data_IF_078526365174
#
_entry.id   IF_078526365174
#
_cell.length_a   1.000
_cell.length_b   1.000
_cell.length_c   1.000
_cell.angle_alpha   90.00
_cell.angle_beta   90.00
_cell.angle_gamma   90.00
#
_symmetry.space_group_name_H-M   'P 1'
#
loop_
_entity.id
_entity.type
_entity.pdbx_description
1 polymer ?
#
# COMPACT_ATOMS: atom_id res chain seq x y z
N UNK A 1 5.95 -3.67 25.58
CA UNK A 1 4.85 -3.84 24.63
C UNK A 1 3.74 -4.43 24.18
N UNK A 2 3.20 -5.39 24.82
CA UNK A 2 2.23 -5.63 24.77
C UNK A 2 0.91 -5.00 25.21
N UNK A 3 1.32 -4.42 26.34
CA UNK A 3 0.24 -3.80 27.44
C UNK A 3 0.10 -2.20 26.52
N UNK A 4 0.91 -1.72 25.92
CA UNK A 4 1.17 -0.87 25.37
C UNK A 4 0.46 -0.73 23.91
N UNK A 5 0.80 -1.82 22.99
CA UNK A 5 -0.45 -1.97 21.77
C UNK A 5 -1.28 -2.69 22.30
N UNK A 6 -2.27 -3.06 23.37
CA UNK A 6 -3.40 -2.62 23.88
C UNK A 6 -4.29 -1.58 24.14
N UNK A 7 -3.71 -0.54 23.59
CA UNK A 7 -3.84 0.92 23.93
C UNK A 7 -4.57 1.53 22.69
N UNK A 8 -3.80 0.97 21.64
CA UNK A 8 -3.74 1.16 20.07
C UNK A 8 -4.95 0.37 19.88
N UNK A 9 -5.56 -0.46 20.16
CA UNK A 9 -6.79 -1.21 19.39
C UNK A 9 -8.47 -0.46 19.84
N UNK A 10 -8.19 0.24 19.07
CA UNK A 10 -10.27 1.32 19.31
C UNK A 10 -10.68 0.52 18.07
N UNK A 11 -12.09 0.23 17.22
CA UNK A 11 -12.62 -0.12 16.64
C UNK A 11 -13.07 1.26 15.78
N UNK A 12 -12.31 1.32 14.79
CA UNK A 12 -12.78 2.97 13.84
C UNK A 12 -14.14 2.89 13.35
N UNK A 13 -14.52 4.15 14.27
CA UNK A 13 -15.53 4.76 14.10
C UNK A 13 -15.39 5.66 12.93
N UNK A 14 -15.87 5.70 11.93
CA UNK A 14 -15.47 6.62 10.73
C UNK A 14 -15.68 7.92 11.35
N UNK A 15 -14.89 9.18 10.48
CA UNK A 15 -14.85 10.10 11.56
C UNK A 15 -16.12 11.03 10.22
N UNK A 16 -17.02 11.27 10.94
CA UNK A 16 -17.84 12.40 10.23
C UNK A 16 -17.33 13.41 9.19
N UNK A 17 -17.74 13.11 8.02
CA UNK A 17 -17.51 14.14 7.51
C UNK A 17 -17.15 15.42 7.32
N UNK A 18 -16.47 16.44 7.63
CA UNK A 18 -16.68 17.49 7.84
C UNK A 18 -17.09 18.54 6.08
N UNK A 19 -18.17 19.45 7.03
CA UNK A 19 -18.97 20.08 6.15
C UNK A 19 -18.14 20.79 5.62
N UNK A 20 -16.83 20.89 5.22
CA UNK A 20 -15.75 21.45 4.23
C UNK A 20 -15.74 20.65 2.75
N UNK A 21 -15.42 18.74 3.03
CA UNK A 21 -15.61 18.42 1.83
C UNK A 21 -16.82 18.15 1.47
N UNK A 22 -17.90 18.61 1.69
CA UNK A 22 -19.30 18.27 1.05
C UNK A 22 -19.63 19.63 0.05
N UNK A 23 -18.67 20.78 0.60
CA UNK A 23 -19.06 21.93 -0.79
C UNK A 23 -18.25 22.18 -1.68
N UNK A 24 -17.26 21.19 -1.82
CA UNK A 24 -16.48 20.86 -3.21
C UNK A 24 -16.63 20.30 -4.08
N UNK A 25 -18.02 19.08 -3.69
CA UNK A 25 -18.37 18.50 -4.50
C UNK A 25 -19.71 18.71 -5.10
N UNK A 26 -20.20 19.87 -4.96
CA UNK A 26 -21.64 20.76 -5.35
C UNK A 26 -21.59 21.30 -6.50
N UNK A 27 -20.65 21.76 -7.04
CA UNK A 27 -20.89 22.68 -8.09
C UNK A 27 -20.06 22.01 -9.72
N UNK A 28 -20.96 20.93 -9.99
CA UNK A 28 -20.74 20.64 -11.60
C UNK A 28 -21.90 19.96 -11.94
N UNK A 29 -22.91 19.91 -11.90
CA UNK A 29 -24.05 19.77 -12.54
C UNK A 29 -24.81 19.96 -13.19
N UNK A 30 -24.23 20.67 -14.28
CA UNK A 30 -25.51 21.34 -15.51
C UNK A 30 -25.79 20.37 -16.71
N UNK A 31 -27.48 20.34 -16.93
CA UNK A 31 -28.12 19.59 -17.86
C UNK A 31 -27.11 19.68 -19.31
N UNK A 32 -27.16 18.72 -19.96
CA UNK A 32 -27.24 18.72 -21.43
C UNK A 32 -28.21 17.65 -21.97
N UNK A 33 -29.05 17.91 -22.97
CA UNK A 33 -30.20 17.01 -23.33
C UNK A 33 -29.65 15.94 -24.51
N UNK A 34 -30.71 14.80 -23.94
CA UNK A 34 -30.46 13.70 -25.03
C UNK A 34 -30.87 13.78 -26.49
N UNK A 35 -30.33 13.30 -27.29
CA UNK A 35 -30.55 12.97 -28.70
C UNK A 35 -30.04 11.62 -29.35
N UNK A 36 -30.74 11.04 -30.02
CA UNK A 36 -30.50 10.46 -30.32
C UNK A 36 -29.95 8.82 -31.76
N UNK A 37 -29.96 7.67 -31.28
CA UNK A 37 -29.24 6.20 -32.02
C UNK A 37 -28.45 7.06 -33.61
N UNK A 38 -27.25 6.22 -33.74
CA UNK A 38 -26.90 6.23 -34.96
C UNK A 38 -26.24 4.57 -34.98
N UNK A 39 -26.80 3.51 -35.50
CA UNK A 39 -26.04 2.16 -36.05
C UNK A 39 -24.49 2.62 -36.69
N UNK A 40 -23.80 1.91 -36.00
CA UNK A 40 -22.52 1.66 -36.50
C UNK A 40 -22.07 0.19 -36.46
N UNK A 41 -21.82 -0.47 -37.79
CA UNK A 41 -21.40 -1.73 -37.99
C UNK A 41 -20.26 -2.57 -37.52
N UNK A 42 -20.82 -3.57 -37.02
CA UNK A 42 -20.00 -4.76 -36.43
C UNK A 42 -18.66 -5.14 -37.67
N UNK A 43 -17.14 -4.91 -37.19
CA UNK A 43 -16.33 -4.87 -37.53
C UNK A 43 -15.55 -6.24 -36.86
N UNK A 44 -15.35 -7.25 -37.27
CA UNK A 44 -14.26 -8.34 -37.07
C UNK A 44 -13.77 -8.27 -35.65
N UNK A 45 -14.58 -9.43 -34.83
CA UNK A 45 -13.40 -9.53 -33.32
C UNK A 45 -12.89 -10.98 -33.83
N UNK A 46 -11.43 -10.52 -33.86
CA UNK A 46 -10.60 -11.57 -33.80
C UNK A 46 -10.72 -12.80 -32.25
N UNK A 47 -10.91 -13.58 -31.98
CA UNK A 47 -11.36 -14.64 -31.22
C UNK A 47 -10.17 -14.47 -30.37
N UNK A 48 -9.96 -13.81 -29.16
CA UNK A 48 -9.73 -14.42 -27.84
C UNK A 48 -10.57 -15.65 -27.31
N UNK A 49 -10.25 -16.77 -27.50
CA UNK A 49 -11.33 -17.76 -26.67
C UNK A 49 -10.09 -18.18 -25.42
N UNK A 50 -10.29 -17.02 -24.33
CA UNK A 50 -10.18 -17.56 -22.98
C UNK A 50 -11.12 -17.78 -22.01
N UNK A 51 -11.19 -18.71 -21.85
CA UNK A 51 -12.53 -19.59 -21.11
C UNK A 51 -13.15 -18.75 -20.22
N UNK A 52 -14.14 -17.67 -20.75
CA UNK A 52 -15.44 -17.19 -20.20
C UNK A 52 -15.45 -18.22 -18.92
N UNK A 53 -15.08 -17.90 -17.88
CA UNK A 53 -15.68 -18.43 -16.71
C UNK A 53 -16.75 -17.47 -16.58
N UNK A 54 -18.37 -18.31 -16.14
CA UNK A 54 -19.05 -17.07 -15.91
C UNK A 54 -18.72 -16.44 -14.61
N UNK A 55 -19.02 -15.07 -14.21
CA UNK A 55 -18.78 -14.55 -12.98
C UNK A 55 -19.12 -15.36 -11.54
N UNK A 56 -18.29 -15.86 -11.00
CA UNK A 56 -18.23 -16.60 -9.75
C UNK A 56 -19.55 -15.73 -9.02
N UNK A 57 -19.15 -14.86 -8.80
CA UNK A 57 -19.73 -13.09 -7.71
C UNK A 57 -20.49 -12.39 -8.21
N UNK A 58 -21.62 -11.71 -7.80
CA UNK A 58 -21.79 -10.39 -8.59
C UNK A 58 -22.04 -9.14 -7.02
N UNK A 59 -22.38 -8.17 -7.48
CA UNK A 59 -22.89 -7.50 -6.10
C UNK A 59 -23.78 -7.47 -5.54
N UNK A 60 -24.64 -8.37 -5.73
CA UNK A 60 -25.88 -8.46 -5.17
C UNK A 60 -25.75 -9.96 -4.07
N UNK A 61 -24.21 -10.44 -4.43
CA UNK A 61 -24.18 -11.49 -3.41
C UNK A 61 -23.06 -10.85 -2.44
N UNK A 62 -23.15 -9.99 -2.24
CA UNK A 62 -22.34 -9.21 -1.53
C UNK A 62 -23.09 -8.26 -0.05
N UNK A 63 -22.94 -8.41 1.11
CA UNK A 63 -23.42 -7.52 2.28
C UNK A 63 -22.36 -6.71 2.49
N UNK A 64 -22.40 -5.78 2.10
CA UNK A 64 -21.25 -4.21 2.66
C UNK A 64 -21.97 -4.10 3.67
N UNK A 65 -20.94 -4.19 4.89
CA UNK A 65 -21.16 -3.49 6.33
C UNK A 65 -20.71 -2.55 6.91
N UNK A 66 -18.68 -2.06 6.48
CA UNK A 66 -18.57 -0.35 6.52
C UNK A 66 -17.80 -0.28 5.29
N UNK A 67 -18.09 1.26 5.27
CA UNK A 67 -17.03 2.02 4.10
C UNK A 67 -15.45 2.34 5.10
N UNK A 68 -14.31 1.80 4.16
CA UNK A 68 -13.22 1.90 4.68
C UNK A 68 -12.44 3.26 4.39
N UNK A 69 -12.72 3.18 2.85
CA UNK A 69 -12.10 4.77 2.21
C UNK A 69 -12.86 4.92 0.70
N UNK A 70 -13.11 5.80 0.49
CA UNK A 70 -13.86 6.57 -0.80
C UNK A 70 -12.20 6.69 -1.71
N UNK A 71 -11.62 6.39 -2.75
CA UNK A 71 -10.17 6.15 -3.48
C UNK A 71 -11.25 6.82 -5.20
N UNK A 72 -10.44 7.52 -5.86
CA UNK A 72 -10.67 7.27 -7.23
C UNK A 72 -11.47 6.95 -8.15
N UNK A 73 -11.08 5.85 -8.22
CA UNK A 73 -11.19 4.51 -9.58
C UNK A 73 -12.45 3.89 -8.60
N UNK A 74 -12.14 4.04 -7.09
CA UNK A 74 -13.13 2.88 -6.60
C UNK A 74 -13.37 2.99 -5.15
N UNK A 75 -14.27 2.22 -4.43
CA UNK A 75 -14.57 2.24 -3.24
C UNK A 75 -14.43 1.51 -2.20
N UNK A 76 -13.84 1.36 -1.03
CA UNK A 76 -13.32 0.01 -0.14
C UNK A 76 -14.46 -0.23 0.86
N UNK A 77 -14.84 -1.00 0.96
CA UNK A 77 -15.53 -1.66 2.09
C UNK A 77 -15.48 -2.96 2.75
N UNK A 78 -15.39 -3.14 4.25
CA UNK A 78 -15.71 -4.19 4.83
C UNK A 78 -16.49 -4.98 4.16
N UNK A 79 -16.59 -6.18 4.06
CA UNK A 79 -17.98 -7.13 3.27
C UNK A 79 -18.07 -8.40 3.70
N UNK A 80 -18.50 -9.30 3.39
CA UNK A 80 -19.02 -10.61 3.67
C UNK A 80 -20.08 -11.16 2.12
N UNK A 81 -19.63 -12.79 2.36
CA UNK A 81 -20.92 -12.89 1.21
C UNK A 81 -21.90 -13.37 1.63
N UNK A 82 -23.46 -12.81 1.43
CA UNK A 82 -24.75 -13.44 1.61
C UNK A 82 -24.69 -15.02 1.69
N UNK A 83 -24.20 -15.32 0.89
CA UNK A 83 -24.32 -16.78 1.38
C UNK A 83 -22.46 -17.48 1.31
N UNK A 84 -22.24 -18.06 1.95
CA UNK A 84 -20.93 -19.30 2.04
C UNK A 84 -19.76 -18.61 2.19
N UNK A 85 -18.66 -18.55 1.97
CA UNK A 85 -17.12 -17.60 2.13
C UNK A 85 -16.59 -17.70 0.41
N UNK A 86 -16.00 -16.98 0.92
CA UNK A 86 -15.01 -16.37 -0.36
C UNK A 86 -13.66 -17.07 0.17
N UNK A 87 -13.39 -18.27 -0.74
CA UNK A 87 -12.06 -19.19 -0.68
C UNK A 87 -11.43 -19.39 0.89
N UNK A 88 -12.81 -19.19 1.94
CA UNK A 88 -12.66 -19.72 3.08
C UNK A 88 -12.63 -18.81 4.48
N UNK A 89 -12.66 -17.23 3.32
CA UNK A 89 -12.74 -16.24 4.29
C UNK A 89 -13.94 -15.70 4.63
N UNK A 90 -14.61 -15.69 5.78
CA UNK A 90 -16.23 -15.19 5.93
C UNK A 90 -15.99 -13.79 5.71
N UNK A 91 -15.11 -12.91 5.88
CA UNK A 91 -15.21 -11.53 5.94
C UNK A 91 -14.00 -11.22 5.17
N UNK A 92 -14.25 -9.63 4.55
CA UNK A 92 -13.30 -9.61 3.49
C UNK A 92 -13.10 -8.08 3.47
N UNK A 93 -12.50 -7.32 2.42
CA UNK A 93 -12.02 -5.66 1.98
C UNK A 93 -12.34 -6.15 0.46
N UNK A 94 -13.67 -5.16 0.58
CA UNK A 94 -14.00 -5.07 -1.30
C UNK A 94 -13.78 -3.89 -2.04
N UNK A 95 -13.12 -3.62 -2.83
CA UNK A 95 -13.07 -2.53 -3.92
C UNK A 95 -14.16 -2.57 -5.01
N UNK A 96 -15.36 -1.82 -5.00
CA UNK A 96 -16.07 -1.62 -5.95
C UNK A 96 -15.63 -0.62 -6.99
N UNK A 97 -15.45 -0.66 -8.45
CA UNK A 97 -15.61 0.24 -9.17
C UNK A 97 -16.02 1.39 -9.25
N UNK A 98 -15.95 2.84 -9.49
CA UNK A 98 -17.00 3.69 -9.72
C UNK A 98 -17.43 3.87 -11.29
N UNK A 99 -18.48 4.34 -11.84
CA UNK A 99 -18.92 4.32 -12.64
C UNK A 99 -17.66 5.03 -13.98
N UNK A 100 -17.93 4.81 -15.50
CA UNK A 100 -17.08 4.91 -16.40
C UNK A 100 -15.35 4.77 -15.86
N UNK A 101 -14.89 3.43 -14.87
CA UNK A 101 -13.96 3.41 -14.99
C UNK A 101 -13.56 1.88 -15.95
N UNK A 102 -12.36 2.69 -16.72
CA UNK A 102 -12.29 1.63 -18.07
C UNK A 102 -11.98 0.57 -17.53
N UNK A 103 -12.44 -1.10 -18.33
CA UNK A 103 -12.36 -2.58 -18.15
C UNK A 103 -10.35 -2.88 -17.81
N UNK A 104 -9.78 -2.02 -18.93
CA UNK A 104 -8.51 -2.27 -18.87
C UNK A 104 -7.53 -1.89 -17.86
N UNK A 105 -7.97 -0.96 -17.40
CA UNK A 105 -7.20 -0.17 -15.63
C UNK A 105 -7.82 -1.49 -14.92
N UNK A 106 -8.81 -1.63 -14.45
CA UNK A 106 -9.24 -2.80 -13.16
C UNK A 106 -8.16 -4.00 -13.78
N UNK A 107 -8.70 -4.76 -15.06
CA UNK A 107 -7.68 -5.99 -15.38
C UNK A 107 -6.12 -5.67 -15.24
N UNK A 108 -5.82 -4.67 -15.36
CA UNK A 108 -4.08 -4.46 -15.00
C UNK A 108 -4.22 -4.46 -13.69
N UNK A 109 -4.60 -3.74 -13.13
CA UNK A 109 -4.76 -3.84 -11.52
C UNK A 109 -4.64 -5.34 -11.29
N UNK A 110 -5.53 -6.00 -11.32
CA UNK A 110 -5.80 -7.24 -11.28
C UNK A 110 -4.21 -8.50 -11.52
N UNK A 111 -4.32 -7.92 -12.76
CA UNK A 111 -2.86 -8.80 -13.03
C UNK A 111 -1.66 -8.57 -12.41
N UNK A 112 -1.19 -7.43 -11.99
CA UNK A 112 -0.64 -6.74 -11.20
C UNK A 112 -0.43 -7.57 -9.37
N UNK A 113 -1.82 -7.52 -8.81
CA UNK A 113 -1.81 -8.43 -8.12
C UNK A 113 -1.50 -8.89 -7.75
N UNK A 114 -2.18 -10.36 -9.04
CA UNK A 114 -1.97 -11.67 -8.96
C UNK A 114 -0.33 -12.20 -9.01
N UNK A 115 0.44 -11.18 -9.52
CA UNK A 115 1.96 -11.27 -9.66
C UNK A 115 2.66 -11.43 -8.36
N UNK A 116 1.90 -10.55 -7.50
CA UNK A 116 2.26 -9.76 -6.19
C UNK A 116 1.88 -10.97 -4.82
N UNK A 117 1.23 -12.26 -5.26
CA UNK A 117 0.85 -12.77 -4.38
C UNK A 117 1.59 -13.87 -3.01
N UNK A 118 1.19 -14.37 -1.91
CA UNK A 118 2.25 -14.69 -0.89
C UNK A 118 3.27 -13.52 -0.20
N UNK A 119 2.94 -12.18 0.19
CA UNK A 119 4.02 -11.99 0.53
C UNK A 119 2.33 -10.91 2.16
N UNK A 120 3.10 -11.27 2.99
CA UNK A 120 2.84 -10.82 4.13
C UNK A 120 2.03 -9.24 4.58
N UNK A 121 2.97 -8.11 3.89
CA UNK A 121 2.87 -6.52 3.96
C UNK A 121 2.21 -6.21 2.52
N UNK A 122 1.66 -6.93 2.02
CA UNK A 122 1.01 -6.75 0.72
C UNK A 122 -0.38 -7.21 0.63
N UNK A 123 -1.65 -6.66 0.45
CA UNK A 123 -2.81 -6.60 0.64
C UNK A 123 -3.09 -7.59 -0.26
N UNK A 124 -3.55 -8.99 -0.15
CA UNK A 124 -3.75 -10.18 -1.09
C UNK A 124 -5.45 -10.04 -1.68
N UNK A 125 -5.43 -10.10 -2.75
CA UNK A 125 -6.45 -10.41 -4.10
C UNK A 125 -7.02 -11.90 -3.46
N UNK A 126 -8.18 -12.02 -3.59
CA UNK A 126 -8.71 -13.13 -3.06
C UNK A 126 -9.83 -13.86 -4.37
N UNK A 127 -10.46 -12.67 -4.69
CA UNK A 127 -11.20 -12.92 -5.66
C UNK A 127 -11.45 -11.64 -7.02
N UNK A 128 -11.72 -11.61 -8.22
CA UNK A 128 -12.89 -10.51 -8.83
C UNK A 128 -13.52 -10.65 -10.06
N UNK A 129 -14.31 -9.80 -10.07
CA UNK A 129 -15.25 -9.66 -11.02
C UNK A 129 -15.18 -8.52 -12.07
N UNK A 130 -14.59 -8.30 -13.08
CA UNK A 130 -14.41 -7.51 -14.38
C UNK A 130 -15.21 -7.80 -15.46
N UNK A 131 -16.05 -8.73 -15.51
CA UNK A 131 -16.94 -8.92 -16.88
C UNK A 131 -18.24 -7.48 -16.72
N UNK A 132 -18.65 -7.46 -16.00
CA UNK A 132 -19.65 -6.18 -15.68
C UNK A 132 -19.71 -4.96 -14.67
N UNK A 133 -19.82 -3.99 -15.10
CA UNK A 133 -19.82 -2.85 -14.26
C UNK A 133 -20.59 -2.94 -13.02
N UNK A 134 -20.49 -2.73 -11.81
CA UNK A 134 -19.23 -2.38 -11.38
C UNK A 134 -18.36 -2.99 -11.17
N UNK A 135 -17.14 -2.79 -11.17
CA UNK A 135 -16.29 -4.22 -11.33
C UNK A 135 -15.66 -3.87 -10.14
N UNK A 136 -15.37 -5.32 -9.29
CA UNK A 136 -15.39 -5.94 -8.46
C UNK A 136 -14.39 -6.47 -8.06
N UNK A 137 -13.47 -5.76 -7.04
CA UNK A 137 -12.30 -6.73 -6.39
C UNK A 137 -12.38 -7.38 -4.92
N UNK A 138 -12.26 -8.44 -4.90
CA UNK A 138 -11.97 -9.13 -3.34
C UNK A 138 -10.69 -9.35 -2.78
N UNK A 139 -10.46 -9.05 -1.44
CA UNK A 139 -9.19 -8.67 -0.58
C UNK A 139 -9.26 -9.35 0.54
N UNK A 140 -8.24 -9.81 0.83
CA UNK A 140 -8.12 -10.28 2.27
C UNK A 140 -8.69 -9.17 3.16
N UNK A 141 -9.40 -9.51 4.58
CA UNK A 141 -9.80 -8.62 5.30
C UNK A 141 -8.94 -7.66 5.93
N UNK A 142 -8.57 -6.48 6.20
CA UNK A 142 -8.31 -5.54 7.27
C UNK A 142 -9.00 -4.99 7.99
N UNK A 143 -8.27 -5.08 9.38
CA UNK A 143 -9.48 -4.44 10.75
C UNK A 143 -8.85 -3.28 11.22
N UNK A 144 -8.46 -2.25 10.83
CA UNK A 144 -8.14 -0.97 11.15
C UNK A 144 -8.38 -0.14 10.18
N UNK A 145 -8.63 -0.18 8.74
CA UNK A 145 -8.42 0.60 7.55
C UNK A 145 -7.17 1.29 7.63
N UNK A 146 -7.00 2.43 6.71
CA UNK A 146 -5.81 2.81 6.52
C UNK A 146 -4.55 3.13 7.45
N UNK A 147 -3.73 3.01 7.13
CA UNK A 147 -2.21 3.53 7.87
C UNK A 147 -2.50 4.95 8.45
N UNK A 148 -2.61 5.58 7.45
CA UNK A 148 -2.94 6.96 7.44
C UNK A 148 -3.84 7.63 8.68
N UNK A 149 -5.59 6.87 8.51
CA UNK A 149 -6.54 6.90 9.40
C UNK A 149 -6.33 6.57 10.86
N UNK A 150 -5.67 5.13 11.03
CA UNK A 150 -5.17 4.79 12.22
C UNK A 150 -3.65 5.76 12.89
N UNK A 151 -2.81 6.35 12.41
CA UNK A 151 -2.02 6.82 12.67
C UNK A 151 -2.48 8.62 13.41
N UNK A 152 -3.38 9.01 12.58
CA UNK A 152 -4.93 10.26 13.29
C UNK A 152 -5.59 9.98 14.37
N UNK A 153 -6.01 8.56 14.53
CA UNK A 153 -6.37 8.43 15.60
C UNK A 153 -6.17 8.27 16.78
N UNK A 154 -4.50 7.51 16.99
CA UNK A 154 -3.86 7.06 17.83
C UNK A 154 -2.68 8.23 17.89
N UNK A 155 -2.65 9.37 17.34
CA UNK A 155 -1.69 10.72 17.84
C UNK A 155 -1.29 10.94 18.96
N UNK A 156 -2.40 10.80 20.23
CA UNK A 156 -2.07 11.38 21.30
C UNK A 156 -1.35 10.60 21.91
N UNK A 157 -1.53 9.20 21.64
CA UNK A 157 -1.25 8.05 22.59
C UNK A 157 0.37 7.99 21.79
N UNK A 158 1.37 7.98 20.71
CA UNK A 158 1.99 7.98 19.72
C UNK A 158 3.14 8.56 19.91
N UNK A 159 2.31 10.00 20.32
CA UNK A 159 3.42 11.24 20.41
C UNK A 159 3.97 11.08 21.61
N UNK A 160 3.56 10.66 22.63
CA UNK A 160 3.84 10.76 23.98
C UNK A 160 4.31 9.29 24.64
N UNK A 161 4.51 8.49 23.83
CA UNK A 161 5.17 7.19 24.02
C UNK A 161 6.06 6.52 23.33
N UNK A 162 7.84 7.00 24.02
CA UNK A 162 8.85 6.28 23.38
C UNK A 162 8.85 4.98 22.61
N UNK A 163 8.04 4.14 23.56
CA UNK A 163 7.73 2.45 22.96
C UNK A 163 6.89 2.33 21.75
N UNK A 164 6.24 2.91 22.07
CA UNK A 164 4.98 3.23 20.63
C UNK A 164 5.92 3.88 19.43
N UNK A 165 6.11 4.85 19.85
CA UNK A 165 7.45 5.04 18.27
C UNK A 165 8.21 4.50 17.84
N UNK A 166 9.03 3.44 18.44
CA UNK A 166 9.81 2.37 18.50
C UNK A 166 9.05 1.20 17.19
N UNK A 167 7.70 1.30 17.57
CA UNK A 167 6.56 0.50 16.12
C UNK A 167 6.68 1.06 14.76
N UNK A 168 6.52 2.41 15.14
CA UNK A 168 6.82 3.01 13.62
C UNK A 168 7.91 2.54 12.75
N UNK A 169 9.24 2.38 13.45
CA UNK A 169 10.24 2.02 12.65
C UNK A 169 9.92 0.68 11.99
N UNK A 170 9.81 -0.39 13.05
CA UNK A 170 9.02 -1.70 12.73
C UNK A 170 7.82 -1.94 11.54
N UNK A 171 6.96 -1.18 11.74
CA UNK A 171 5.73 -0.53 10.52
C UNK A 171 6.37 -0.19 9.32
N UNK A 172 8.04 0.44 9.35
CA UNK A 172 8.42 1.23 8.17
C UNK A 172 9.11 -0.14 6.94
N UNK A 173 9.85 -0.79 8.31
CA UNK A 173 10.38 -2.09 7.47
C UNK A 173 9.71 -2.66 7.11
N UNK A 174 8.36 -3.36 7.48
CA UNK A 174 7.29 -4.17 6.94
C UNK A 174 6.57 -3.17 5.63
N UNK A 175 6.82 -2.07 5.54
CA UNK A 175 6.56 -1.79 4.11
C UNK A 175 7.27 -1.66 3.34
N UNK A 176 9.02 -1.47 3.91
CA UNK A 176 10.33 -1.69 2.70
C UNK A 176 10.07 -2.95 2.43
N UNK A 177 10.16 -4.28 2.83
CA UNK A 177 9.71 -5.17 2.75
C UNK A 177 8.81 -5.57 1.38
N UNK A 178 7.88 -5.14 1.65
CA UNK A 178 6.97 -4.64 0.86
C UNK A 178 7.12 -4.69 -0.65
N UNK A 179 7.47 -3.17 -0.94
CA UNK A 179 8.26 -2.52 -1.70
C UNK A 179 9.02 -3.13 -2.60
N UNK A 180 10.63 -3.64 -1.42
CA UNK A 180 11.40 -5.07 -2.13
C UNK A 180 10.90 -5.79 -2.99
N UNK A 181 10.30 -6.09 -2.62
CA UNK A 181 9.03 -7.24 -3.01
C UNK A 181 8.60 -7.07 -4.46
N UNK A 182 7.85 -5.84 -4.30
CA UNK A 182 7.36 -5.50 -5.78
C UNK A 182 8.78 -5.00 -6.67
N UNK A 183 9.95 -4.47 -6.40
CA UNK A 183 10.96 -4.45 -6.83
C UNK A 183 11.64 -5.56 -7.60
N UNK A 184 11.74 -6.87 -6.84
CA UNK A 184 11.61 -7.97 -7.28
C UNK A 184 10.78 -8.86 -8.32
N UNK A 185 9.26 -8.46 -8.39
CA UNK A 185 8.89 -8.48 -9.56
C UNK A 185 8.92 -7.94 -10.70
N UNK A 186 9.22 -6.45 -10.49
CA UNK A 186 9.34 -5.37 -11.73
C UNK A 186 8.42 -4.79 -11.90
N UNK A 187 7.96 -4.50 -10.84
CA UNK A 187 6.70 -3.86 -10.35
C UNK A 187 6.84 -2.52 -9.87
N UNK A 188 6.26 -1.23 -10.53
CA UNK A 188 6.14 0.29 -9.77
C UNK A 188 5.06 0.28 -9.28
N UNK A 189 5.66 0.65 -8.41
CA UNK A 189 3.30 1.10 -7.19
C UNK A 189 2.93 2.41 -7.85
N UNK A 190 3.94 3.49 -7.99
CA UNK A 190 3.34 4.60 -8.26
C UNK A 190 2.39 5.69 -7.49
N UNK A 191 1.81 4.99 -6.40
CA UNK A 191 0.98 6.11 -5.45
C UNK A 191 1.58 5.27 -3.78
N UNK A 192 2.54 5.01 -3.70
CA UNK A 192 3.11 5.07 -2.39
C UNK A 192 2.36 5.78 -1.88
N UNK A 193 2.15 5.93 -0.35
CA UNK A 193 1.71 7.10 0.34
C UNK A 193 0.54 6.38 1.44
N UNK A 194 0.76 7.02 2.94
CA UNK A 194 -0.18 6.32 4.02
C UNK A 194 -1.41 5.98 3.74
N UNK A 195 -2.18 6.98 2.72
CA UNK A 195 -3.84 6.52 2.42
C UNK A 195 -3.89 4.87 2.01
N UNK A 196 -3.01 4.34 1.17
CA UNK A 196 -2.88 3.05 0.54
C UNK A 196 -1.90 1.85 1.46
N UNK A 197 -1.43 2.35 2.71
CA UNK A 197 -1.02 1.33 3.33
C UNK A 197 -2.39 0.60 4.39
N UNK A 198 -2.79 -0.30 4.37
CA UNK A 198 -3.53 -0.84 5.26
C UNK A 198 -3.45 -1.47 6.44
N UNK A 199 -4.04 -1.81 7.84
CA UNK A 199 -3.08 -2.50 8.61
C UNK A 199 -4.37 -3.55 9.18
N UNK A 200 -4.05 -4.56 9.47
CA UNK A 200 -4.53 -5.09 10.25
C UNK A 200 -3.96 -5.81 11.50
N UNK A 201 -3.07 -5.55 11.77
CA UNK A 201 -2.04 -5.93 13.28
C UNK A 201 -0.73 -5.25 13.13
N UNK A 202 -0.68 -3.80 13.65
CA UNK A 202 0.06 -3.09 13.99
C UNK A 202 1.60 -3.29 14.69
N UNK A 203 2.52 -3.43 14.95
CA UNK A 203 3.13 -2.84 13.83
C UNK A 203 3.41 -3.53 12.62
N UNK A 204 3.28 -5.07 12.89
CA UNK A 204 3.63 -6.07 11.46
C UNK A 204 3.21 -6.53 10.24
N UNK A 205 1.79 -6.64 10.48
CA UNK A 205 0.61 -6.73 9.19
C UNK A 205 -0.09 -4.94 9.01
N UNK A 206 1.01 -4.35 8.36
CA UNK A 206 0.40 -3.27 7.27
C UNK A 206 0.76 -3.71 6.25
N UNK A 207 -0.12 -3.49 5.75
CA UNK A 207 -0.21 -3.97 4.04
C UNK A 207 -0.40 -3.11 2.98
N UNK A 208 0.85 -2.55 1.70
CA UNK A 208 0.59 -1.77 0.66
C UNK A 208 -0.09 -2.71 -0.26
N UNK A 209 -1.32 -1.57 -0.67
CA UNK A 209 -2.32 -1.87 -1.12
C UNK A 209 -2.84 -0.69 -2.34
N UNK A 210 -3.80 -0.74 -3.34
CA UNK A 210 -3.80 0.44 -4.02
C UNK A 210 -3.21 0.39 -5.33
N UNK A 211 -2.95 -0.33 -6.32
CA UNK A 211 -2.56 -1.06 -7.69
C UNK A 211 -2.67 -0.47 -8.69
N UNK A 212 -4.02 0.33 -8.42
CA UNK A 212 -4.75 1.08 -10.07
C UNK A 212 -3.65 2.17 -10.69
N UNK A 213 -2.37 2.51 -10.47
CA UNK A 213 -1.53 3.40 -10.68
C UNK A 213 -0.36 2.25 -10.79
N UNK A 214 0.00 1.36 -10.20
CA UNK A 214 1.25 0.27 -10.19
C UNK A 214 1.30 -0.05 -11.85
N UNK A 215 2.68 -0.41 -12.61
CA UNK A 215 2.91 -0.36 -13.36
C UNK A 215 4.26 -1.81 -13.58
N UNK A 216 3.82 -2.96 -14.41
CA UNK A 216 4.40 -4.02 -14.87
C UNK A 216 5.45 -3.46 -15.93
N UNK A 217 6.74 -3.46 -15.67
CA UNK A 217 7.66 -3.40 -16.48
C UNK A 217 8.01 -4.70 -17.07
N UNK A 218 7.43 -5.88 -16.73
CA UNK A 218 8.14 -6.96 -17.58
C UNK A 218 7.15 -7.43 -18.94
N UNK A 219 5.79 -6.55 -18.74
CA UNK A 219 5.34 -6.38 -20.21
C UNK A 219 5.60 -5.54 -21.23
N UNK A 220 6.70 -4.45 -21.22
CA UNK A 220 6.86 -3.41 -21.73
C UNK A 220 8.06 -3.65 -22.35
N UNK A 221 7.86 -3.65 -23.70
CA UNK A 221 8.55 -4.49 -24.91
C UNK A 221 9.59 -3.01 -24.98
N UNK A 222 9.91 -1.97 -24.54
CA UNK A 222 10.70 -0.74 -25.05
C UNK A 222 11.15 -0.04 -24.04
N UNK A 223 12.79 0.46 -24.07
CA UNK A 223 13.03 1.05 -22.87
C UNK A 223 12.43 2.43 -22.81
N UNK A 224 11.19 3.06 -23.26
CA UNK A 224 10.53 3.68 -23.28
C UNK A 224 8.76 3.64 -21.86
N UNK A 225 9.30 2.71 -21.45
CA UNK A 225 8.82 1.73 -20.14
C UNK A 225 8.56 2.93 -18.85
N UNK A 226 10.27 3.39 -18.74
CA UNK A 226 9.54 4.66 -17.94
C UNK A 226 9.50 5.86 -18.05
N UNK A 227 8.82 6.85 -19.00
CA UNK A 227 8.37 7.74 -19.47
C UNK A 227 6.72 7.56 -19.44
N UNK A 228 6.35 8.52 -18.59
CA UNK A 228 4.90 8.58 -18.20
C UNK A 228 4.20 9.03 -19.89
N UNK A 229 3.39 8.12 -20.90
CA UNK A 229 2.78 8.90 -21.79
C UNK A 229 1.21 9.25 -22.01
N UNK A 230 0.99 9.07 -20.83
CA UNK A 230 -0.48 10.17 -20.79
C UNK A 230 -0.79 11.00 -20.19
N UNK A 231 -0.16 12.38 -20.45
CA UNK A 231 0.00 13.87 -19.91
C UNK A 231 -1.48 13.96 -19.02
N UNK A 232 -2.85 13.27 -19.24
CA UNK A 232 -3.93 13.72 -18.72
C UNK A 232 -4.12 13.15 -17.35
N UNK A 233 -3.28 11.85 -16.90
CA UNK A 233 -3.36 10.98 -16.12
C UNK A 233 -2.98 12.07 -14.99
N UNK A 234 -4.38 12.17 -14.10
CA UNK A 234 -3.65 12.92 -12.19
C UNK A 234 -3.52 12.18 -11.84
N UNK A 235 -2.16 12.43 -11.38
CA UNK A 235 -0.55 11.52 -10.34
C UNK A 235 -0.95 12.66 -8.73
N UNK A 236 -0.71 11.47 -7.97
CA UNK A 236 -0.67 12.36 -6.19
C UNK A 236 0.98 12.92 -6.47
N UNK A 237 0.87 14.28 -6.76
CA UNK A 237 1.34 15.12 -6.99
C UNK A 237 3.15 15.38 -5.49
N UNK A 238 2.16 15.18 -4.42
CA UNK A 238 3.21 15.23 -2.87
C UNK A 238 3.76 14.81 -2.81
N UNK A 239 3.91 13.31 -3.99
CA UNK A 239 4.65 11.86 -3.55
C UNK A 239 5.28 11.90 -4.85
N UNK A 240 5.03 12.73 -5.57
CA UNK A 240 5.72 12.60 -6.87
C UNK A 240 7.44 13.08 -6.83
N UNK A 241 8.51 12.31 -7.41
CA UNK A 241 10.08 12.83 -7.53
C UNK A 241 9.40 14.28 -8.39
N UNK A 242 11.55 14.70 -8.12
CA UNK A 242 11.35 16.10 -9.02
C UNK A 242 11.79 15.68 -10.54
N UNK A 243 12.32 14.54 -10.59
CA UNK A 243 12.62 14.44 -12.16
C UNK A 243 11.22 13.87 -12.94
N UNK A 244 10.22 13.29 -12.06
CA UNK A 244 8.87 13.41 -12.98
C UNK A 244 8.56 14.85 -13.41
N UNK A 245 8.82 16.03 -12.58
CA UNK A 245 8.14 16.77 -13.11
C UNK A 245 8.89 17.88 -14.21
N UNK A 246 10.31 17.38 -14.27
CA UNK A 246 11.59 18.15 -15.50
C UNK A 246 11.10 17.00 -16.24
N UNK A 247 11.23 16.13 -16.11
CA UNK A 247 11.75 14.93 -17.34
C UNK A 247 10.43 13.95 -17.95
N UNK A 248 9.02 14.01 -17.20
CA UNK A 248 8.52 13.11 -17.11
C UNK A 248 8.75 11.84 -17.40
N UNK A 249 9.58 11.43 -16.07
CA UNK A 249 10.24 9.83 -16.04
C UNK A 249 9.76 9.97 -14.69
N UNK A 250 9.53 8.07 -14.21
CA UNK A 250 9.63 7.76 -13.10
C UNK A 250 9.93 5.93 -12.96
N UNK A 251 10.62 5.70 -11.84
CA UNK A 251 11.53 4.37 -11.78
C UNK A 251 11.06 4.04 -10.79
N UNK A 252 11.64 3.02 -10.32
CA UNK A 252 12.36 2.44 -8.34
C UNK A 252 12.75 3.39 -7.62
N UNK A 253 13.52 4.76 -8.43
CA UNK A 253 13.72 5.40 -7.48
C UNK A 253 12.89 6.57 -7.21
N UNK A 254 11.90 6.72 -8.24
CA UNK A 254 10.19 7.22 -7.50
C UNK A 254 10.10 6.84 -6.35
N UNK A 255 9.24 5.27 -6.57
CA UNK A 255 8.77 4.48 -5.34
C UNK A 255 9.52 5.06 -3.97
N UNK A 256 10.80 5.16 -4.11
CA UNK A 256 12.35 5.13 -3.03
C UNK A 256 11.95 7.05 -2.30
N UNK A 257 11.69 7.78 -3.63
CA UNK A 257 11.45 9.36 -2.71
C UNK A 257 9.64 9.05 -1.99
N UNK A 258 8.68 8.49 -2.99
CA UNK A 258 7.39 8.17 -2.29
C UNK A 258 7.84 6.99 -1.00
N UNK A 259 8.28 6.83 -0.57
CA UNK A 259 8.65 5.87 0.39
C UNK A 259 9.25 6.85 1.84
N UNK A 260 9.95 7.71 0.78
CA UNK A 260 10.58 8.95 2.24
C UNK A 260 9.60 9.81 2.82
N UNK A 261 9.06 10.06 1.47
CA UNK A 261 7.20 11.04 1.92
C UNK A 261 6.56 10.34 2.76
N UNK A 262 6.21 8.64 2.88
CA UNK A 262 5.23 7.87 3.66
C UNK A 262 6.41 7.75 5.15
N UNK A 263 7.43 7.53 5.12
CA UNK A 263 8.37 7.45 6.37
C UNK A 263 8.08 9.37 6.98
N UNK A 264 8.07 10.52 6.33
CA UNK A 264 7.70 12.02 7.02
C UNK A 264 6.20 11.97 7.11
N UNK A 265 5.30 11.12 6.50
CA UNK A 265 4.07 10.90 6.76
C UNK A 265 3.53 10.32 8.46
N UNK A 266 4.25 9.34 8.12
CA UNK A 266 4.43 8.58 10.04
C UNK A 266 4.79 9.29 11.28
N UNK A 267 5.92 9.65 10.89
CA UNK A 267 6.35 10.96 12.06
C UNK A 267 5.92 12.17 12.34
N UNK A 268 5.04 12.27 11.23
CA UNK A 268 4.16 13.39 11.49
C UNK A 268 2.77 13.00 12.04
N UNK A 269 2.49 11.57 12.21
CA UNK A 269 1.04 10.82 11.74
C UNK A 269 0.16 11.41 10.97
N UNK A 270 0.33 11.33 10.03
CA UNK A 270 -0.72 11.01 9.03
C UNK A 270 -0.53 12.80 8.26
N UNK A 271 -0.16 14.03 9.13
CA UNK A 271 -0.23 15.35 8.17
C UNK A 271 -0.17 15.09 7.02
N UNK A 272 -0.41 15.92 5.71
CA UNK A 272 -0.45 16.15 4.24
C UNK A 272 0.92 16.68 4.17
N UNK A 273 1.74 15.96 3.17
CA UNK A 273 3.16 16.47 2.78
C UNK A 273 3.11 17.96 2.23
N UNK A 274 4.57 18.82 2.90
CA UNK A 274 4.58 19.92 2.20
C UNK A 274 2.64 21.03 2.73
N UNK A 275 2.50 21.24 3.96
CA UNK A 275 1.43 21.56 4.99
C UNK A 275 1.36 22.40 4.40
N UNK A 276 2.35 23.67 4.19
CA UNK A 276 2.43 24.97 3.66
C UNK A 276 2.29 25.77 2.65
N UNK A 277 1.68 24.78 1.31
CA UNK A 277 1.70 24.59 0.43
C UNK A 277 0.25 24.71 0.08
N UNK A 278 -0.41 25.18 -0.39
CA UNK A 278 -1.70 24.74 -0.64
C UNK A 278 -2.56 24.92 -2.59
N UNK A 279 -1.75 25.49 -3.39
CA UNK A 279 -1.62 24.81 -4.30
C UNK A 279 -0.70 24.07 -5.38
N UNK A 280 -1.56 23.42 -6.10
CA UNK A 280 -0.67 21.86 -6.68
C UNK A 280 0.85 23.12 -7.86
N UNK A 281 0.37 23.84 -7.85
CA UNK A 281 1.49 24.45 -9.43
C UNK A 281 3.09 25.05 -7.83
N UNK A 282 2.91 25.41 -6.88
CA UNK A 282 3.42 25.85 -5.57
C UNK A 282 4.42 24.83 -5.08
N UNK A 283 3.28 23.36 -5.18
CA UNK A 283 3.60 22.16 -4.46
C UNK A 283 4.86 21.51 -5.68
N UNK A 284 4.40 21.71 -7.08
CA UNK A 284 5.93 20.97 -7.83
C UNK A 284 6.67 22.03 -7.99
N UNK A 285 6.69 23.48 -8.28
CA UNK A 285 7.40 24.46 -8.39
C UNK A 285 8.51 24.06 -6.94
N UNK A 286 8.25 23.94 -5.68
CA UNK A 286 9.26 23.38 -4.44
C UNK A 286 9.89 22.27 -4.46
N UNK A 287 8.85 21.62 -5.19
CA UNK A 287 9.72 20.02 -5.37
C UNK A 287 10.81 19.96 -6.27
N UNK A 288 10.64 20.64 -7.67
CA UNK A 288 11.07 20.83 -8.79
C UNK A 288 12.84 22.26 -8.10
N UNK A 289 12.51 22.98 -7.16
CA UNK A 289 13.80 24.10 -7.08
C UNK A 289 14.37 22.97 -5.72
N UNK A 290 14.26 21.66 -5.23
CA UNK A 290 14.97 21.24 -4.35
C UNK A 290 14.36 21.17 -2.61
N UNK A 291 13.10 21.81 -2.50
CA UNK A 291 12.70 22.10 -0.96
C UNK A 291 11.84 20.54 -0.77
N UNK A 292 12.36 20.22 0.32
CA UNK A 292 11.98 19.23 1.27
C UNK A 292 11.28 19.21 2.17
N UNK A 293 10.39 18.80 2.70
CA UNK A 293 9.26 18.61 3.96
C UNK A 293 10.15 18.92 5.50
N UNK A 294 9.90 19.86 5.77
CA UNK A 294 10.31 19.85 7.01
C UNK A 294 10.66 18.09 8.12
N UNK A 295 11.66 19.00 8.65
CA UNK A 295 12.29 17.71 9.93
C UNK A 295 10.96 17.67 10.80
N UNK A 296 9.83 16.49 10.84
CA UNK A 296 9.32 16.01 11.86
C UNK A 296 10.13 15.99 13.47
N UNK A 297 9.17 16.65 14.18
CA UNK A 297 9.51 17.11 15.71
C UNK A 297 9.61 15.90 16.19
N UNK A 298 10.73 15.50 16.84
CA UNK A 298 10.89 14.36 18.08
C UNK A 298 11.89 13.05 17.16
N UNK A 299 11.30 13.13 15.74
CA UNK A 299 12.30 12.17 14.93
C UNK A 299 13.43 11.47 15.58
N UNK A 300 13.86 10.76 15.08
CA UNK A 300 15.28 9.76 15.80
C UNK A 300 15.96 10.23 14.85
N UNK A 301 17.29 10.48 14.58
CA UNK A 301 18.71 10.61 13.42
C UNK A 301 18.80 9.90 12.59
N UNK A 302 18.50 8.55 12.96
CA UNK A 302 18.39 7.50 12.01
C UNK A 302 17.51 7.56 10.93
N UNK A 303 16.28 7.72 11.32
CA UNK A 303 14.93 8.13 10.55
C UNK A 303 15.09 9.10 10.19
N UNK A 304 15.63 10.30 9.96
CA UNK A 304 15.55 11.33 9.37
C UNK A 304 16.79 11.21 8.29
N UNK A 305 18.11 10.43 8.86
CA UNK A 305 19.11 9.68 7.43
C UNK A 305 18.44 9.04 6.57
N UNK A 306 17.51 8.10 6.76
CA UNK A 306 17.05 7.46 5.41
C UNK A 306 16.28 8.39 5.11
N UNK A 307 15.43 9.42 5.53
CA UNK A 307 14.47 10.11 4.54
C UNK A 307 15.18 10.89 3.69
N UNK A 308 16.21 11.62 4.20
CA UNK A 308 16.68 12.41 3.26
C UNK A 308 17.54 11.74 2.12
N UNK A 309 18.38 10.50 2.60
CA UNK A 309 18.67 9.34 1.68
C UNK A 309 17.48 9.42 0.10
N UNK A 310 16.43 9.04 1.09
CA UNK A 310 14.94 8.67 0.04
C UNK A 310 15.16 9.67 -1.39
N UNK A 311 15.38 11.12 -0.80
CA UNK A 311 15.48 11.97 -1.56
C UNK A 311 16.66 12.80 -1.67
N UNK A 312 17.55 12.41 -2.24
CA UNK A 312 18.75 12.72 -2.69
C UNK A 312 18.31 13.02 -3.82
N UNK A 313 19.46 13.56 -4.58
CA UNK A 313 19.47 14.24 -5.97
C UNK A 313 20.82 14.49 -6.60
N UNK A 314 21.22 13.53 -7.94
CA UNK A 314 20.21 13.08 -8.66
C UNK A 314 19.72 11.60 -8.04
N UNK A 315 18.47 11.15 -8.71
CA UNK A 315 17.93 10.38 -8.12
C UNK A 315 18.57 9.16 -7.83
N UNK A 316 19.57 8.70 -9.24
CA UNK A 316 20.48 7.54 -8.93
C UNK A 316 21.54 7.49 -7.33
N UNK A 317 21.65 8.08 -7.07
CA UNK A 317 21.97 8.57 -5.79
C UNK A 317 21.48 8.03 -4.65
N UNK A 318 19.87 7.63 -4.54
CA UNK A 318 18.90 7.54 -3.54
C UNK A 318 19.21 5.88 -3.34
N UNK A 319 18.98 5.42 -2.14
CA UNK A 319 19.09 3.76 -2.06
C UNK A 319 18.25 3.17 -2.98
N UNK A 320 18.61 1.45 -2.99
CA UNK A 320 17.39 0.51 -3.05
C UNK A 320 16.91 0.03 -1.69
N UNK A 321 15.31 -0.25 -2.61
CA UNK A 321 14.98 -0.94 -1.01
C UNK A 321 15.10 -2.29 -0.05
N UNK A 322 16.64 -2.80 -0.89
CA UNK A 322 17.21 -3.63 0.15
C UNK A 322 18.31 -2.92 0.66
N UNK A 323 18.78 -1.98 0.19
CA UNK A 323 19.73 -1.04 1.24
C UNK A 323 18.41 -0.90 2.54
N UNK A 324 17.36 0.13 2.12
CA UNK A 324 16.69 0.76 3.32
C UNK A 324 15.97 -0.33 3.93
N UNK A 325 15.48 -1.81 3.48
CA UNK A 325 15.84 -2.52 4.63
C UNK A 325 17.17 -2.95 5.56
N UNK A 326 18.00 -3.06 4.98
CA UNK A 326 19.32 -3.29 5.72
C UNK A 326 19.85 -2.25 7.18
N UNK A 327 19.11 -0.72 6.42
CA UNK A 327 19.39 0.63 7.30
C UNK A 327 18.20 0.45 8.29
N UNK A 328 17.26 -0.01 7.87
CA UNK A 328 16.04 -0.40 8.87
C UNK A 328 15.56 -1.18 10.20
N UNK A 329 16.71 -2.60 9.79
CA UNK A 329 17.22 -3.62 10.29
C UNK A 329 18.23 -3.14 11.73
N UNK A 330 19.26 -2.41 11.04
CA UNK A 330 20.32 -1.86 12.08
C UNK A 330 19.61 -1.35 13.20
N UNK A 331 18.60 -0.04 12.72
CA UNK A 331 18.27 0.45 13.83
C UNK A 331 17.03 -0.32 14.75
N UNK A 332 16.85 -1.69 14.07
CA UNK A 332 15.69 -1.93 15.32
C UNK A 332 16.50 -3.12 16.13
N UNK A 333 17.64 -3.70 15.43
CA UNK A 333 18.53 -4.50 16.31
C UNK A 333 19.77 -3.45 17.18
N UNK A 334 20.08 -2.39 16.77
CA UNK A 334 20.58 -1.81 17.88
C UNK A 334 19.72 -0.87 19.10
N UNK A 335 18.41 -0.81 18.67
CA UNK A 335 17.70 -0.64 20.12
C UNK A 335 17.72 -1.95 21.07
N UNK A 336 18.27 -0.49 22.42
CA UNK A 336 18.57 -1.35 23.58
C UNK A 336 17.61 -2.63 24.21
N UNK A 337 16.11 -2.38 23.75
CA UNK A 337 15.27 -3.33 24.04
C UNK A 337 15.25 -3.86 22.40
N UNK A 338 15.65 -5.36 22.54
CA UNK A 338 15.53 -6.33 21.28
C UNK A 338 14.31 -6.52 21.27
N UNK A 339 13.36 -5.79 19.87
CA UNK A 339 12.08 -5.88 19.82
C UNK A 339 11.95 -7.32 18.28
N UNK A 340 11.32 -7.92 18.90
CA UNK A 340 11.29 -9.08 17.73
C UNK A 340 10.28 -8.72 16.64
N UNK A 341 10.95 -8.71 15.42
CA UNK A 341 10.05 -8.18 14.27
C UNK A 341 9.39 -9.09 13.97
N UNK A 342 9.51 -10.45 14.37
CA UNK A 342 8.51 -11.43 13.91
C UNK A 342 6.78 -11.84 14.25
N UNK A 343 6.18 -12.27 14.26
CA UNK A 343 4.59 -12.04 14.35
C UNK A 343 4.99 -13.18 15.83
N UNK A 344 4.11 -12.76 16.70
CA UNK A 344 3.94 -14.03 18.14
C UNK A 344 4.00 -15.52 17.42
N UNK A 345 3.16 -15.62 16.50
CA UNK A 345 2.68 -17.11 16.12
C UNK A 345 3.87 -17.78 14.77
N UNK A 346 5.34 -17.23 15.23
CA UNK A 346 5.88 -17.81 14.39
C UNK A 346 7.18 -18.44 15.49
N UNK A 347 7.10 -17.87 16.45
CA UNK A 347 7.77 -18.14 17.78
C UNK A 347 7.80 -19.52 18.32
N UNK A 348 6.26 -20.21 18.16
CA UNK A 348 5.98 -21.42 18.54
C UNK A 348 6.39 -22.72 17.96
N UNK A 349 6.72 -22.21 16.34
CA UNK A 349 7.66 -22.83 15.21
C UNK A 349 8.89 -23.24 15.26
N UNK A 350 9.58 -22.18 16.12
CA UNK A 350 11.11 -21.93 16.35
C UNK A 350 11.37 -23.02 17.93
N UNK A 351 10.52 -23.27 18.67
CA UNK A 351 10.86 -24.04 20.11
C UNK A 351 11.10 -25.68 19.43
N UNK A 352 10.05 -25.69 18.39
CA UNK A 352 10.00 -27.34 18.06
C UNK A 352 11.25 -27.24 17.54
N UNK A 353 11.92 -27.03 16.84
CA UNK A 353 12.82 -27.14 16.02
C UNK A 353 14.19 -27.14 17.08
N UNK A 354 14.35 -25.86 17.68
CA UNK A 354 15.11 -26.19 18.30
C UNK A 354 15.69 -27.16 19.49
N UNK A 355 14.34 -27.88 19.78
CA UNK A 355 14.67 -29.13 21.03
C UNK A 355 15.04 -30.34 20.14
N UNK A 356 14.81 -30.18 18.56
CA UNK A 356 14.95 -31.55 17.58
C UNK A 356 16.08 -31.50 17.01
N UNK A 357 16.54 -30.51 17.40
CA UNK A 357 18.13 -30.07 16.57
C UNK A 357 19.33 -30.44 17.89
N UNK A 358 18.36 -30.36 19.23
CA UNK A 358 19.68 -30.45 20.55
C UNK A 358 19.80 -31.99 20.75
N UNK A 359 18.24 -32.32 20.24
CA UNK A 359 18.17 -34.43 20.37
C UNK A 359 18.98 -34.70 19.68
N UNK A 360 19.09 -34.43 18.53
CA UNK A 360 19.78 -34.91 17.19
C UNK A 360 21.36 -34.89 17.63
N UNK A 361 22.15 -33.40 18.36
CA UNK A 361 23.06 -33.07 18.38
C UNK A 361 23.90 -34.31 19.62
N UNK A 362 22.50 -33.93 20.91
CA UNK A 362 23.02 -35.19 22.00
C UNK A 362 23.09 -37.22 21.58
N UNK A 363 22.14 -37.22 20.77
CA UNK A 363 22.37 -38.74 20.07
C UNK A 363 23.81 -39.04 19.13
N UNK A 364 24.17 -37.86 18.52
CA UNK A 364 25.95 -37.96 17.85
C UNK A 364 26.74 -37.98 18.48
N UNK A 365 27.02 -37.20 19.51
CA UNK A 365 27.93 -37.55 20.27
C UNK A 365 28.03 -38.47 21.70
N UNK A 366 26.73 -39.24 21.38
CA UNK A 366 26.92 -40.91 22.05
C UNK A 366 27.45 -41.79 21.52
N UNK A 367 27.68 -42.00 20.43
CA UNK A 367 28.08 -42.54 19.27
C UNK A 367 29.98 -42.57 18.81
N UNK A 368 30.46 -41.67 18.78
CA UNK A 368 31.51 -41.71 18.90
C UNK A 368 32.56 -41.85 20.26
N UNK A 369 32.13 -42.20 21.43
CA UNK A 369 32.51 -42.52 22.42
C UNK A 369 32.85 -44.47 22.63
N UNK A 370 32.23 -44.92 21.32
CA UNK A 370 32.01 -46.25 21.19
C UNK A 370 33.37 -47.23 19.91
N UNK A 371 34.14 -46.51 19.61
CA UNK A 371 34.84 -47.13 18.82
C UNK A 371 36.33 -47.02 19.25
#
# INVERSE_FOLDING_TARGET
MQSALSRLQTPITPPSETEEEREREGEEASEMPLQPSTTVRLSSRRLWRGLQQSPRFTKLDLNLLQLIKAGKEGVFYQARMTRGTCKGHSMFTCKISKEGVRPKSVEAEVSIMRKLVHHKNILQLLDWNTTEEPYILIMEYVSYGTLRTFLQTNRAHLSTDSELQSLLTIASYHIALAMQHLRSKMILHCDLALRNIMVNKFPWEVKVAEFGLARDLTSMTSRRSSRWRNPRQRVPLRWYPPEYFKNNYYSFKGDVWAFGIVLWEMQTFGTLPYPNLETSDAVVYHICIGHKNPNPEGCRPEMLHIMRDCWLEPYTLRPSFSNIVCMLENIIENDADYVDVESPQHLVKNEGEYHEAQCLRAASVSLEDQN
#
